data_IF_657059451701
#
_entry.id   IF_657059451701
#
_cell.length_a   1.000
_cell.length_b   1.000
_cell.length_c   1.000
_cell.angle_alpha   90.00
_cell.angle_beta   90.00
_cell.angle_gamma   90.00
#
_symmetry.space_group_name_H-M   'P 1'
#
loop_
_entity.id
_entity.type
_entity.pdbx_description
1 polymer ?
#
# COMPACT_ATOMS: atom_id res chain seq x y z
N UNK A 1 -0.99 -13.05 1.09
CA UNK A 1 0.53 -13.42 1.51
C UNK A 1 1.04 -13.33 3.01
N UNK A 2 1.76 -13.73 3.30
CA UNK A 2 2.44 -13.42 4.87
C UNK A 2 3.10 -12.23 4.55
N UNK A 3 2.50 -11.11 5.77
CA UNK A 3 2.97 -10.02 6.18
C UNK A 3 3.07 -9.55 7.10
N UNK A 4 3.63 -8.49 7.99
CA UNK A 4 3.58 -7.71 9.02
C UNK A 4 2.79 -6.68 9.17
N UNK A 5 1.57 -6.46 10.11
CA UNK A 5 0.60 -5.94 10.08
C UNK A 5 1.22 -4.29 10.58
N UNK A 6 0.85 -2.95 10.00
CA UNK A 6 1.57 -2.05 10.39
C UNK A 6 0.28 -0.96 10.99
N UNK A 7 -0.79 -0.88 10.75
CA UNK A 7 -2.04 -0.21 10.74
C UNK A 7 -3.07 -0.86 10.33
N UNK A 8 -4.35 0.03 9.80
CA UNK A 8 -5.09 0.36 9.48
C UNK A 8 -5.72 1.61 8.61
N UNK A 9 -6.16 1.22 7.45
CA UNK A 9 -6.56 2.29 6.71
C UNK A 9 -8.41 2.32 6.70
N UNK A 10 -9.25 3.58 6.58
CA UNK A 10 -10.80 3.55 6.60
C UNK A 10 -10.84 3.12 4.82
N UNK A 11 -11.53 2.31 4.50
CA UNK A 11 -12.03 2.02 3.27
C UNK A 11 -13.69 2.73 3.35
N UNK A 12 -13.83 3.86 2.59
CA UNK A 12 -15.10 4.80 3.00
C UNK A 12 -16.39 3.93 2.17
N UNK A 13 -15.78 3.21 1.02
CA UNK A 13 -16.73 2.14 0.64
C UNK A 13 -17.55 1.54 0.87
N UNK A 14 -16.62 0.34 1.70
CA UNK A 14 -17.08 -0.36 2.67
C UNK A 14 -17.92 -0.31 4.36
N UNK A 15 -17.30 1.14 4.46
CA UNK A 15 -17.56 1.85 5.45
C UNK A 15 -16.80 0.79 7.00
N UNK A 16 -16.01 0.69 6.64
CA UNK A 16 -14.95 -0.27 7.68
C UNK A 16 -13.10 0.11 7.42
N UNK A 17 -13.07 -0.18 8.42
CA UNK A 17 -11.39 -0.18 8.60
C UNK A 17 -10.93 -1.46 7.93
N UNK A 18 -9.78 -1.64 7.15
CA UNK A 18 -9.08 -2.32 6.49
C UNK A 18 -7.61 -2.42 6.91
N UNK A 19 -7.10 -3.64 7.45
CA UNK A 19 -5.61 -4.13 7.52
C UNK A 19 -4.86 -3.19 6.32
N UNK A 20 -3.63 -2.89 7.18
CA UNK A 20 -2.26 -2.47 6.11
C UNK A 20 -0.94 -3.40 6.30
N UNK A 21 -0.24 -4.26 5.67
CA UNK A 21 0.80 -5.08 5.64
C UNK A 21 1.98 -4.33 5.25
N UNK A 22 3.07 -4.72 5.42
CA UNK A 22 4.58 -4.88 4.71
C UNK A 22 4.28 -6.31 4.32
N UNK A 23 4.53 -6.79 2.91
CA UNK A 23 4.98 -8.12 2.51
C UNK A 23 6.05 -8.50 2.98
N UNK A 24 6.25 -9.98 3.66
CA UNK A 24 7.35 -10.66 4.18
C UNK A 24 8.45 -10.76 3.27
N UNK A 25 7.69 -11.52 2.20
CA UNK A 25 8.32 -11.82 0.99
C UNK A 25 7.35 -11.87 -0.02
N UNK A 26 8.21 -12.22 -1.60
CA UNK A 26 7.51 -12.33 -2.96
C UNK A 26 8.67 -13.30 -3.90
N UNK A 27 8.07 -13.14 -5.15
CA UNK A 27 9.10 -13.80 -5.90
C UNK A 27 10.85 -12.94 -5.94
N UNK A 28 11.40 -13.83 -5.86
CA UNK A 28 13.22 -12.98 -5.72
C UNK A 28 13.57 -12.75 -4.62
N UNK A 29 12.95 -12.21 -3.19
CA UNK A 29 12.76 -11.71 -2.10
C UNK A 29 11.98 -11.97 -1.00
N UNK A 30 12.65 -12.21 0.31
CA UNK A 30 12.44 -12.49 1.68
C UNK A 30 13.15 -10.81 2.50
N UNK A 31 12.01 -10.32 2.89
CA UNK A 31 12.66 -9.01 3.57
C UNK A 31 12.31 -9.42 5.57
N UNK A 32 13.23 -9.12 5.82
CA UNK A 32 13.35 -8.87 7.41
C UNK A 32 12.78 -7.52 8.16
N UNK A 33 11.44 -7.60 8.28
CA UNK A 33 10.44 -6.44 8.42
C UNK A 33 10.71 -5.92 9.65
N UNK A 34 11.45 -6.93 10.71
CA UNK A 34 12.08 -6.66 12.42
C UNK A 34 13.16 -5.72 11.60
N UNK A 35 13.88 -5.69 11.30
CA UNK A 35 15.07 -4.76 11.01
C UNK A 35 14.81 -3.28 10.49
N UNK A 36 13.63 -2.73 9.97
CA UNK A 36 13.26 -2.39 9.47
C UNK A 36 12.39 -1.18 10.32
N UNK A 37 13.09 0.53 10.36
CA UNK A 37 13.50 1.24 11.53
C UNK A 37 11.76 1.31 11.66
N UNK A 38 10.98 1.72 12.57
CA UNK A 38 9.76 2.22 13.07
C UNK A 38 9.34 3.27 12.47
N UNK A 39 10.09 4.32 12.43
CA UNK A 39 9.89 5.80 11.57
C UNK A 39 9.57 5.59 10.29
N UNK A 40 10.21 4.19 9.32
CA UNK A 40 10.12 4.39 8.16
C UNK A 40 8.58 3.30 7.92
N UNK A 41 8.52 2.48 9.01
CA UNK A 41 7.04 1.69 8.92
C UNK A 41 6.15 3.15 8.89
N UNK A 42 6.19 3.56 10.24
CA UNK A 42 4.96 4.52 10.45
C UNK A 42 4.90 5.62 9.14
N UNK A 43 5.94 5.82 8.38
CA UNK A 43 5.75 7.18 7.14
C UNK A 43 5.40 6.44 6.03
N UNK A 44 5.71 5.13 5.80
CA UNK A 44 4.97 4.32 4.89
C UNK A 44 3.27 3.65 4.86
N UNK A 45 3.15 3.82 6.27
CA UNK A 45 1.84 3.68 6.83
C UNK A 45 1.35 4.61 6.11
N UNK A 46 1.60 5.86 6.98
CA UNK A 46 1.17 7.31 6.95
C UNK A 46 0.96 7.75 5.26
N UNK A 47 1.76 7.49 4.64
CA UNK A 47 1.32 8.29 2.95
C UNK A 47 0.20 7.15 2.69
N UNK A 48 0.66 5.81 3.02
CA UNK A 48 -0.48 5.01 2.42
C UNK A 48 -2.20 4.99 2.83
N UNK A 49 -2.23 5.31 3.70
CA UNK A 49 -3.23 5.54 4.46
C UNK A 49 -4.13 7.66 3.91
N UNK A 50 -3.00 8.47 3.50
CA UNK A 50 -3.09 9.40 3.60
C UNK A 50 -4.08 9.43 1.50
N UNK A 51 -3.09 8.61 0.70
CA UNK A 51 -3.33 8.55 -0.62
C UNK A 51 -4.75 7.45 -1.01
N UNK A 52 -4.61 6.28 0.13
CA UNK A 52 -5.65 5.61 -0.13
C UNK A 52 -7.70 6.19 0.56
N UNK A 53 -7.30 7.08 1.74
CA UNK A 53 -8.25 7.37 1.97
C UNK A 53 -8.31 8.67 1.45
N UNK A 54 -8.11 9.58 0.55
CA UNK A 54 -8.62 10.70 -0.04
C UNK A 54 -8.78 9.96 -1.22
N UNK A 55 -9.02 8.96 -1.92
CA UNK A 55 -9.56 8.24 -3.25
C UNK A 55 -8.13 8.72 -4.17
N UNK A 56 -7.28 9.00 -3.72
CA UNK A 56 -6.06 9.28 -4.94
C UNK A 56 -5.46 7.26 -5.28
N UNK A 57 -5.67 6.88 -4.63
CA UNK A 57 -5.07 5.45 -4.75
C UNK A 57 -5.89 4.80 -5.59
N UNK A 58 -6.89 4.24 -5.48
CA UNK A 58 -7.96 3.35 -6.00
C UNK A 58 -9.46 3.94 -6.38
N UNK A 59 -10.13 3.56 -7.98
CA UNK A 59 -11.59 3.64 -7.69
C UNK A 59 -12.51 3.41 -6.56
N UNK A 60 -13.52 4.06 -6.50
CA UNK A 60 -14.74 3.82 -5.60
C UNK A 60 -15.16 1.85 -5.78
N UNK A 61 -14.44 1.84 -6.81
CA UNK A 61 -15.46 0.44 -7.58
C UNK A 61 -14.03 -0.77 -6.99
N UNK A 62 -12.72 -0.52 -7.01
CA UNK A 62 -11.69 -1.11 -6.63
C UNK A 62 -12.02 -1.63 -5.37
N UNK A 63 -12.69 -0.70 -4.41
CA UNK A 63 -12.10 -0.48 -2.83
C UNK A 63 -13.43 -1.53 -2.77
N UNK A 64 -14.62 -1.52 -3.55
CA UNK A 64 -15.70 -2.79 -3.10
C UNK A 64 -14.91 -3.92 -2.79
N UNK A 65 -14.07 -4.33 -3.46
CA UNK A 65 -13.29 -5.95 -3.62
C UNK A 65 -12.51 -5.80 -2.70
N UNK A 66 -11.61 -4.66 -1.73
CA UNK A 66 -10.54 -5.01 -0.71
C UNK A 66 -11.06 -4.78 0.63
N UNK A 67 -10.46 -5.66 0.89
CA UNK A 67 -10.41 -6.14 2.39
C UNK A 67 -9.10 -5.87 3.27
N UNK A 68 -8.29 -5.88 2.22
CA UNK A 68 -6.69 -5.31 2.94
C UNK A 68 -5.76 -5.03 1.93
N UNK A 69 -4.86 -4.10 2.66
CA UNK A 69 -3.45 -3.14 1.68
C UNK A 69 -2.29 -4.17 1.62
N UNK A 70 -1.76 -4.35 1.17
CA UNK A 70 -0.16 -4.96 1.41
C UNK A 70 0.67 -4.03 0.35
N UNK A 71 1.68 -3.51 1.12
CA UNK A 71 3.32 -2.66 0.81
C UNK A 71 3.99 -3.89 0.39
N UNK A 72 3.92 -4.00 -0.92
CA UNK A 72 4.45 -5.01 -1.55
C UNK A 72 6.22 -4.78 -1.96
N UNK A 73 6.32 -3.04 -2.16
CA UNK A 73 7.82 -2.99 -2.19
C UNK A 73 7.91 -1.62 -1.55
N UNK A 74 8.25 -0.98 -0.51
CA UNK A 74 9.10 0.07 0.02
C UNK A 74 9.42 1.22 -0.64
N UNK A 75 9.96 2.13 -0.16
CA UNK A 75 10.41 3.23 -0.94
C UNK A 75 11.35 3.00 -1.78
N UNK A 76 11.08 2.79 -3.13
CA UNK A 76 12.07 2.51 -4.14
C UNK A 76 11.95 3.49 -5.31
N UNK A 77 12.80 3.52 -6.54
CA UNK A 77 12.52 4.62 -7.89
C UNK A 77 12.68 3.61 -9.34
N UNK A 78 12.20 4.13 -10.05
CA UNK A 78 12.29 2.70 -11.27
C UNK A 78 12.43 4.39 -12.86
N UNK A 79 13.27 3.21 -13.41
CA UNK A 79 13.21 4.09 -14.91
C UNK A 79 12.29 4.93 -15.28
N UNK A 80 11.06 4.49 -15.38
CA UNK A 80 10.15 4.97 -16.01
C UNK A 80 9.16 6.13 -14.69
N UNK A 81 9.21 5.97 -13.65
CA UNK A 81 9.09 7.15 -12.17
C UNK A 81 10.43 7.17 -11.22
N UNK A 82 10.62 7.76 -11.92
CA UNK A 82 12.11 8.43 -10.82
C UNK A 82 11.45 9.15 -9.78
N UNK A 83 10.42 9.23 -9.63
CA UNK A 83 10.12 10.12 -8.17
C UNK A 83 9.82 8.96 -6.80
N UNK A 84 10.53 8.47 -5.71
CA UNK A 84 10.36 8.02 -4.75
C UNK A 84 8.79 7.50 -3.92
N UNK A 85 8.66 5.87 -4.80
CA UNK A 85 7.18 5.43 -4.02
C UNK A 85 7.60 4.17 -3.36
N UNK A 86 5.87 4.17 -2.99
CA UNK A 86 5.90 2.62 -2.79
C UNK A 86 5.16 2.32 -3.17
N UNK A 87 5.12 0.61 -3.67
CA UNK A 87 3.85 -0.54 -4.52
C UNK A 87 3.27 -1.31 -3.46
N UNK A 88 1.66 -1.06 -3.93
CA UNK A 88 1.06 -1.21 -3.17
C UNK A 88 -0.17 -1.89 -3.82
N UNK A 89 -1.15 -3.15 -3.18
CA UNK A 89 -1.77 -3.86 -3.78
C UNK A 89 -2.97 -3.77 -2.33
N UNK A 90 -4.20 -3.59 -3.56
CA UNK A 90 -5.29 -4.13 -2.76
C UNK A 90 -5.76 -5.50 -2.66
N UNK A 91 -6.59 -6.09 -1.84
CA UNK A 91 -6.37 -7.53 -1.91
C UNK A 91 -7.66 -7.84 -1.25
N UNK A 92 -8.45 -9.10 -1.79
CA UNK A 92 -9.37 -9.85 -1.64
C UNK A 92 -9.28 -10.49 -0.06
N UNK A 93 -10.59 -10.63 0.84
CA UNK A 93 -10.25 -11.69 1.47
C UNK A 93 -9.59 -12.65 1.51
N UNK A 94 -8.96 -13.27 0.68
CA UNK A 94 -8.15 -14.01 0.40
C UNK A 94 -6.73 -13.89 -0.06
N UNK A 95 -6.30 -12.75 -0.28
CA UNK A 95 -5.28 -12.45 -0.04
C UNK A 95 -5.07 -12.52 -1.66
N UNK A 96 -6.25 -12.33 -2.30
CA UNK A 96 -5.90 -12.11 -4.38
C UNK A 96 -5.82 -10.92 -4.26
N UNK A 97 -5.12 -10.49 -5.22
CA UNK A 97 -4.69 -9.10 -5.84
C UNK A 97 -6.11 -8.59 -6.44
N UNK A 98 -6.37 -7.68 -5.82
CA UNK A 98 -7.59 -6.81 -6.56
C UNK A 98 -7.06 -5.39 -7.65
N UNK A 99 -6.50 -4.74 -6.90
CA UNK A 99 -5.48 -3.82 -7.92
C UNK A 99 -4.26 -3.60 -7.52
N UNK A 100 -3.39 -2.94 -8.39
CA UNK A 100 -1.97 -2.65 -7.93
C UNK A 100 -1.93 -1.28 -7.94
N UNK A 101 -1.59 -0.28 -7.35
CA UNK A 101 -1.07 0.79 -6.88
C UNK A 101 0.32 1.35 -6.85
N UNK A 102 0.75 2.86 -6.93
CA UNK A 102 1.82 3.19 -6.29
C UNK A 102 1.71 4.38 -5.60
N UNK A 103 2.15 4.72 -4.16
CA UNK A 103 2.17 6.11 -3.44
C UNK A 103 3.84 6.68 -3.22
N UNK A 104 3.14 7.97 -4.13
CA UNK A 104 4.46 8.93 -4.07
C UNK A 104 4.85 9.34 -2.46
N UNK A 105 6.27 9.58 -2.35
CA UNK A 105 6.50 10.15 -1.00
C UNK A 105 6.22 11.66 -1.10
N UNK A 106 6.32 11.90 -2.10
CA UNK A 106 5.96 13.21 -2.20
C UNK A 106 4.65 13.63 -2.88
N UNK A 107 3.41 13.96 -1.90
CA UNK A 107 2.32 13.66 -2.19
C UNK A 107 2.01 14.91 -3.27
N UNK A 108 2.38 15.72 -3.71
CA UNK A 108 2.36 16.72 -5.10
C UNK A 108 2.43 15.90 -5.79
N UNK A 109 2.90 14.77 -6.33
CA UNK A 109 3.21 14.60 -7.32
C UNK A 109 2.35 12.99 -7.71
N UNK A 110 1.57 12.85 -6.57
CA UNK A 110 0.46 11.72 -6.43
C UNK A 110 -0.32 11.92 -7.51
N UNK A 111 -0.81 11.09 -8.39
CA UNK A 111 -1.53 11.21 -9.26
C UNK A 111 -2.86 9.90 -9.39
N UNK A 112 -3.72 10.51 -9.47
CA UNK A 112 -4.90 9.38 -9.52
C UNK A 112 -4.22 8.36 -10.57
N UNK A 113 -4.30 6.88 -9.99
CA UNK A 113 -4.14 5.87 -10.87
C UNK A 113 -5.32 5.59 -11.67
N UNK A 114 -5.42 5.24 -13.18
CA UNK A 114 -6.42 5.27 -14.23
C UNK A 114 -7.14 3.98 -14.07
#
# INVERSE_FOLDING_TARGET
MPGTLLGYVFNKTLSKSIPVYIAESGTGFKRLTGAIDTQVKNLALSKTKAAFEEGKLFTDDDMKAMEQITISNMSHRSDSDPNAHYSVQGEDAGGSKVKSGHVQEDESKQTRTN
#
